data_IF_000827158952
#
_entry.id   IF_000827158952
#
_cell.length_a   1.000
_cell.length_b   1.000
_cell.length_c   1.000
_cell.angle_alpha   90.00
_cell.angle_beta   90.00
_cell.angle_gamma   90.00
#
_symmetry.space_group_name_H-M   'P 1'
#
loop_
_entity.id
_entity.type
_entity.pdbx_description
1 polymer ?
#
# COMPACT_ATOMS: atom_id res chain seq x y z
N UNK A 1 38.06 21.67 28.41
CA UNK A 1 38.40 21.09 28.08
C UNK A 1 36.79 19.87 28.28
N UNK A 2 35.66 19.88 29.41
CA UNK A 2 34.03 19.26 29.93
C UNK A 2 33.40 19.60 28.56
N UNK A 3 33.43 21.17 28.48
CA UNK A 3 32.36 21.14 27.22
C UNK A 3 32.36 20.35 25.69
N UNK A 4 33.83 20.45 25.50
CA UNK A 4 34.13 19.78 24.48
C UNK A 4 34.07 18.13 24.28
N UNK A 5 33.35 17.73 25.22
CA UNK A 5 33.28 16.10 25.54
C UNK A 5 31.90 15.64 25.54
N UNK A 6 31.31 17.31 26.36
CA UNK A 6 29.64 16.86 26.64
C UNK A 6 28.99 16.68 24.81
N UNK A 7 29.38 17.97 24.22
CA UNK A 7 28.70 18.19 22.82
C UNK A 7 29.10 17.42 21.96
N UNK A 8 30.46 16.44 22.05
CA UNK A 8 30.60 15.40 21.39
C UNK A 8 29.57 14.52 21.43
N UNK A 9 29.39 13.87 22.85
CA UNK A 9 28.37 12.64 23.43
C UNK A 9 27.19 13.01 23.28
N UNK A 10 26.41 14.20 23.07
CA UNK A 10 25.55 14.77 22.52
C UNK A 10 25.35 14.32 20.93
N UNK A 11 26.47 14.76 20.37
CA UNK A 11 25.75 15.35 18.95
C UNK A 11 26.16 13.36 18.44
N UNK A 12 26.85 12.79 19.16
CA UNK A 12 27.14 10.41 18.70
C UNK A 12 25.85 10.16 19.21
N UNK A 13 25.24 10.36 20.39
CA UNK A 13 23.51 9.78 20.83
C UNK A 13 22.57 10.42 19.85
N UNK A 14 22.59 12.16 19.16
CA UNK A 14 22.02 12.61 18.24
C UNK A 14 21.65 11.29 17.00
N UNK A 15 23.17 11.19 16.76
CA UNK A 15 23.64 10.03 15.08
C UNK A 15 22.92 8.72 15.53
N UNK A 16 22.79 8.25 16.28
CA UNK A 16 22.12 6.57 16.73
C UNK A 16 20.41 7.01 16.74
N UNK A 17 19.77 7.66 16.55
CA UNK A 17 18.30 7.99 16.63
C UNK A 17 17.78 8.16 14.90
N UNK A 18 18.22 7.03 14.03
CA UNK A 18 17.99 7.50 13.10
C UNK A 18 16.44 6.34 13.08
N UNK A 19 15.67 7.31 12.74
CA UNK A 19 14.20 6.96 12.87
C UNK A 19 13.88 5.65 11.41
N UNK A 20 14.08 4.42 11.75
CA UNK A 20 13.39 3.05 10.84
C UNK A 20 12.06 4.02 10.19
N UNK A 21 12.63 4.63 9.14
CA UNK A 21 11.05 5.26 8.32
C UNK A 21 10.48 3.55 7.69
N UNK A 22 9.08 3.64 7.90
CA UNK A 22 8.21 2.92 7.78
C UNK A 22 7.38 2.65 6.91
N UNK A 23 6.88 2.38 5.84
CA UNK A 23 5.97 2.41 4.79
C UNK A 23 4.40 2.08 4.62
N UNK A 24 3.24 2.70 4.79
CA UNK A 24 2.43 1.67 4.67
C UNK A 24 1.87 0.83 3.12
N UNK A 25 1.86 -0.12 2.82
CA UNK A 25 1.82 -0.96 1.62
C UNK A 25 -0.04 -1.41 1.40
N UNK A 26 -0.68 -0.83 0.50
CA UNK A 26 -1.66 -1.58 0.16
C UNK A 26 -1.38 -3.40 0.45
N UNK A 27 -2.66 -3.69 1.03
CA UNK A 27 -2.36 -5.30 1.34
C UNK A 27 -4.03 -5.64 0.64
N UNK A 28 -4.77 -5.23 0.20
CA UNK A 28 -5.46 -5.72 -0.62
C UNK A 28 -6.95 -5.72 0.88
N UNK A 29 -7.78 -6.89 1.08
CA UNK A 29 -8.67 -7.40 1.79
C UNK A 29 -7.85 -7.67 3.05
N UNK A 30 -7.50 -7.37 3.87
CA UNK A 30 -7.52 -7.76 5.21
C UNK A 30 -8.25 -7.18 6.56
N UNK A 31 -9.25 -8.58 6.72
CA UNK A 31 -10.41 -8.36 7.85
C UNK A 31 -10.08 -8.32 9.41
N UNK A 32 -8.91 -9.02 9.62
CA UNK A 32 -8.27 -9.16 10.99
C UNK A 32 -6.83 -10.05 10.85
N UNK A 33 -6.57 -9.35 12.36
CA UNK A 33 -5.43 -9.73 12.58
C UNK A 33 -4.61 -11.42 12.38
N UNK A 34 -5.32 -12.59 12.07
CA UNK A 34 -4.96 -13.75 11.54
C UNK A 34 -4.30 -13.86 10.15
N UNK A 35 -5.13 -12.73 9.36
CA UNK A 35 -4.94 -13.05 8.39
C UNK A 35 -4.00 -11.70 7.86
N UNK A 36 -4.16 -10.70 8.51
CA UNK A 36 -2.96 -9.78 8.06
C UNK A 36 -1.40 -10.38 8.56
N UNK A 37 -1.56 -11.19 9.53
CA UNK A 37 -0.16 -12.20 10.11
C UNK A 37 0.19 -13.01 8.80
N UNK A 38 -0.24 -13.45 7.77
CA UNK A 38 -0.50 -14.07 6.54
C UNK A 38 0.34 -13.30 5.48
N UNK A 39 -1.03 -12.72 5.25
CA UNK A 39 -0.61 -11.63 3.96
C UNK A 39 0.37 -10.41 4.31
N UNK A 40 0.95 -9.57 5.06
CA UNK A 40 1.26 -8.82 5.49
C UNK A 40 2.69 -9.06 5.02
N UNK A 41 2.95 -10.37 6.07
CA UNK A 41 4.71 -10.48 5.13
C UNK A 41 5.23 -10.88 3.64
N UNK A 42 3.67 -11.11 2.97
CA UNK A 42 4.32 -11.47 1.80
C UNK A 42 4.16 -9.99 1.03
N UNK A 43 2.93 -9.07 1.22
CA UNK A 43 3.08 -7.69 0.87
C UNK A 43 4.46 -6.84 1.15
N UNK A 44 5.00 -7.18 2.18
CA UNK A 44 6.40 -6.35 2.39
C UNK A 44 7.36 -7.03 1.91
N UNK A 45 7.59 -8.52 1.57
CA UNK A 45 8.44 -9.28 1.34
C UNK A 45 9.85 -9.12 1.85
N UNK A 46 10.56 -9.17 1.23
CA UNK A 46 12.66 -8.90 1.93
C UNK A 46 12.42 -8.08 2.90
N UNK A 47 11.62 -6.55 2.92
CA UNK A 47 11.81 -5.26 3.48
C UNK A 47 11.33 -6.04 5.34
N UNK A 48 9.99 -6.94 5.48
CA UNK A 48 10.23 -7.43 6.60
C UNK A 48 8.57 -6.46 6.99
N UNK A 49 7.60 -7.16 7.21
CA UNK A 49 6.41 -6.39 8.04
C UNK A 49 6.70 -6.07 9.30
N UNK A 50 6.43 -4.71 10.05
CA UNK A 50 6.39 -4.14 11.24
C UNK A 50 5.77 -4.95 12.49
N UNK A 51 4.31 -5.62 12.08
CA UNK A 51 3.70 -6.15 13.21
C UNK A 51 1.95 -5.11 12.72
N UNK A 52 2.27 -3.95 12.21
CA UNK A 52 0.90 -3.60 12.38
C UNK A 52 0.30 -2.83 10.98
N UNK A 53 -0.96 -3.31 10.86
CA UNK A 53 -1.92 -3.04 9.41
C UNK A 53 -3.30 -2.25 10.40
N UNK A 54 -3.62 -1.78 9.30
CA UNK A 54 -4.76 -0.98 9.84
C UNK A 54 -5.54 -1.00 8.42
N UNK A 55 -6.80 -0.33 8.79
CA UNK A 55 -8.58 -0.19 7.60
C UNK A 55 -8.11 1.01 7.07
N UNK A 56 -8.14 1.12 6.01
CA UNK A 56 -7.72 2.73 5.12
C UNK A 56 -9.64 2.70 4.56
N UNK A 57 -10.59 3.59 5.08
CA UNK A 57 -11.86 3.90 5.17
C UNK A 57 -12.64 2.34 5.40
N UNK A 58 -13.88 2.69 6.13
CA UNK A 58 -14.62 1.33 6.85
C UNK A 58 -15.13 0.30 5.98
N UNK A 59 -14.07 0.20 6.26
CA UNK A 59 -14.00 -1.71 5.46
C UNK A 59 -13.40 -2.28 4.62
N UNK A 60 -13.22 -1.30 3.60
CA UNK A 60 -13.13 -1.45 1.90
C UNK A 60 -11.38 -1.67 1.25
N UNK A 61 -10.55 -1.29 2.53
CA UNK A 61 -9.18 -1.77 1.68
C UNK A 61 -7.91 -1.53 3.18
N UNK A 62 -7.00 -2.41 3.23
CA UNK A 62 -5.84 -2.66 4.23
C UNK A 62 -4.65 -2.20 3.37
N UNK A 63 -3.93 -1.70 4.94
CA UNK A 63 -2.76 -1.23 4.55
C UNK A 63 -1.69 -1.86 5.72
N UNK A 64 -0.49 -2.59 5.07
CA UNK A 64 0.58 -3.71 6.34
C UNK A 64 1.60 -2.12 6.09
N UNK A 65 2.49 -1.98 7.71
CA UNK A 65 2.92 -1.66 7.80
C UNK A 65 4.96 -2.27 7.32
N UNK A 66 5.08 -1.73 6.43
CA UNK A 66 6.22 -2.33 6.19
C UNK A 66 7.57 -1.78 6.47
N UNK A 67 8.69 -2.38 6.66
CA UNK A 67 10.13 -1.49 6.78
C UNK A 67 10.57 -0.86 5.04
N UNK A 68 10.77 0.68 5.73
CA UNK A 68 10.81 1.33 4.56
C UNK A 68 11.98 0.77 3.90
N UNK A 69 12.45 1.06 2.54
CA UNK A 69 13.24 1.35 1.66
C UNK A 69 12.72 2.75 1.29
N UNK A 70 13.53 3.39 1.15
CA UNK A 70 13.67 4.75 -0.05
C UNK A 70 12.96 4.93 -0.88
N UNK A 71 11.74 5.70 -0.91
CA UNK A 71 11.04 5.58 -1.77
C UNK A 71 11.25 5.58 -3.24
N UNK A 72 12.01 5.74 -3.88
CA UNK A 72 12.31 6.21 -5.00
C UNK A 72 12.34 4.58 -5.53
N UNK A 73 12.60 3.61 -5.01
CA UNK A 73 12.50 1.99 -5.02
C UNK A 73 11.20 1.86 -5.33
N UNK A 74 10.18 2.22 -5.03
CA UNK A 74 9.33 1.67 -5.23
C UNK A 74 7.98 2.29 -6.52
N UNK A 75 8.70 3.40 -6.46
CA UNK A 75 8.27 4.39 -7.86
C UNK A 75 8.83 3.35 -9.48
N UNK A 76 9.81 3.22 -9.03
CA UNK A 76 10.74 2.20 -10.32
C UNK A 76 9.74 0.54 -10.32
N UNK A 77 9.96 -0.05 -9.10
CA UNK A 77 9.37 -1.28 -9.02
C UNK A 77 7.79 -1.13 -9.45
N UNK A 78 6.87 -0.46 -9.24
CA UNK A 78 5.25 -0.05 -9.58
C UNK A 78 5.17 1.14 -10.50
N UNK A 79 5.89 1.33 -11.35
CA UNK A 79 5.75 2.44 -12.57
C UNK A 79 4.05 2.79 -12.76
N UNK A 80 3.24 2.04 -12.63
CA UNK A 80 1.55 2.29 -13.13
C UNK A 80 1.17 2.88 -11.58
N UNK A 81 1.62 3.40 -11.06
CA UNK A 81 0.88 3.68 -9.01
C UNK A 81 0.25 2.20 -8.29
N UNK A 82 -0.33 2.75 -7.42
CA UNK A 82 -1.32 1.53 -5.87
C UNK A 82 -2.22 1.28 -6.97
N UNK A 83 -2.31 0.01 -7.12
CA UNK A 83 -3.73 -0.94 -7.78
C UNK A 83 -4.74 -0.65 -6.44
N UNK A 84 -5.84 -0.42 -6.74
CA UNK A 84 -6.77 -0.56 -5.72
C UNK A 84 -8.09 -1.57 -6.06
N UNK A 85 -8.37 -2.03 -5.58
CA UNK A 85 -10.05 -2.59 -6.05
C UNK A 85 -11.19 -1.86 -5.59
N UNK A 86 -11.53 -1.30 -6.00
CA UNK A 86 -13.02 -0.92 -6.14
C UNK A 86 -14.20 -1.69 -5.69
N UNK A 87 -14.95 -2.00 -4.79
CA UNK A 87 -16.36 -2.48 -4.98
C UNK A 87 -17.57 -1.84 -6.04
N UNK A 88 -17.83 -2.90 -6.06
CA UNK A 88 -19.29 -3.09 -6.70
C UNK A 88 -20.59 -3.87 -7.02
N UNK A 89 -21.40 -3.65 -7.26
CA UNK A 89 -22.33 -4.61 -7.43
C UNK A 89 -21.90 -5.52 -7.76
N UNK A 90 -22.64 -7.22 -7.81
CA UNK A 90 -22.36 -8.56 -7.96
C UNK A 90 -22.20 -8.49 -9.72
N UNK A 91 -21.02 -8.58 -9.76
CA UNK A 91 -19.99 -9.50 -11.32
C UNK A 91 -20.56 -10.66 -11.53
N UNK A 92 -21.31 -10.96 -12.37
CA UNK A 92 -21.41 -12.74 -12.91
C UNK A 92 -20.88 -13.15 -13.74
N UNK A 93 -20.15 -12.46 -14.53
CA UNK A 93 -19.15 -12.57 -15.80
C UNK A 93 -17.68 -12.08 -16.22
N UNK A 94 -16.95 -12.06 -16.80
CA UNK A 94 -15.88 -11.68 -17.50
C UNK A 94 -16.41 -10.29 -18.16
N UNK A 95 -17.84 -10.33 -18.92
CA UNK A 95 -18.27 -9.95 -19.90
C UNK A 95 -18.78 -8.87 -19.26
N UNK A 96 -19.75 -9.04 -17.71
CA UNK A 96 -20.20 -7.94 -17.39
C UNK A 96 -18.92 -7.46 -16.54
N UNK A 97 -17.68 -7.60 -15.90
CA UNK A 97 -16.63 -6.84 -15.53
C UNK A 97 -16.48 -6.06 -16.21
N UNK A 98 -16.27 -6.09 -17.85
CA UNK A 98 -15.83 -5.28 -19.24
C UNK A 98 -16.44 -4.36 -19.19
N UNK A 99 -18.03 -4.68 -18.68
CA UNK A 99 -18.86 -3.29 -18.92
C UNK A 99 -18.53 -2.45 -17.77
N UNK A 100 -18.87 -2.86 -16.86
CA UNK A 100 -18.60 -1.98 -15.12
C UNK A 100 -17.56 -1.98 -15.05
N UNK A 101 -16.36 -2.82 -14.72
CA UNK A 101 -14.92 -1.87 -14.43
C UNK A 101 -14.51 -0.69 -15.15
N UNK A 102 -14.33 -0.44 -16.30
CA UNK A 102 -13.86 0.66 -16.69
C UNK A 102 -14.92 1.90 -16.14
N UNK A 103 -15.90 1.68 -15.93
CA UNK A 103 -16.92 3.07 -15.11
C UNK A 103 -16.89 3.31 -13.43
N UNK A 104 -16.71 1.84 -13.19
CA UNK A 104 -16.00 2.15 -11.44
C UNK A 104 -14.58 2.61 -11.02
N UNK A 105 -14.22 2.77 -11.87
CA UNK A 105 -12.13 3.14 -11.76
C UNK A 105 -12.46 4.84 -12.22
N UNK A 106 -13.69 5.50 -12.38
CA UNK A 106 -13.79 6.74 -12.49
C UNK A 106 -12.85 7.18 -13.35
N UNK A 107 -12.18 8.67 -12.71
CA UNK A 107 -10.69 8.92 -13.23
C UNK A 107 -9.51 7.84 -13.77
N UNK A 108 -9.47 6.70 -12.97
CA UNK A 108 -8.57 5.58 -13.32
C UNK A 108 -8.85 4.88 -14.34
N UNK A 109 -7.97 3.66 -14.29
CA UNK A 109 -7.96 3.29 -15.77
C UNK A 109 -7.73 1.35 -14.91
N UNK A 110 -9.43 0.71 -15.45
CA UNK A 110 -9.54 -0.93 -15.08
C UNK A 110 -8.84 -1.25 -15.80
N UNK A 111 -7.44 -2.34 -14.90
CA UNK A 111 -6.51 -2.85 -15.58
C UNK A 111 -6.71 -4.56 -15.72
N UNK A 112 -8.19 -4.72 -16.22
CA UNK A 112 -8.30 -6.25 -16.77
C UNK A 112 -8.32 -6.99 -15.46
N UNK A 113 -8.51 -6.90 -13.99
CA UNK A 113 -8.59 -7.60 -12.94
C UNK A 113 -10.05 -7.18 -12.32
N UNK A 114 -10.85 -8.83 -12.16
CA UNK A 114 -11.98 -8.33 -11.28
C UNK A 114 -12.69 -9.67 -10.44
N UNK A 115 -12.52 -9.67 -9.65
CA UNK A 115 -12.80 -10.40 -8.56
C UNK A 115 -14.25 -10.73 -7.71
N UNK A 116 -14.80 -11.92 -7.68
CA UNK A 116 -16.43 -11.98 -7.09
C UNK A 116 -16.44 -12.04 -5.48
N UNK A 117 -16.75 -11.55 -4.95
CA UNK A 117 -16.83 -11.50 -3.17
C UNK A 117 -17.82 -12.24 -2.40
N UNK A 118 -17.71 -13.60 -2.81
CA UNK A 118 -19.53 -14.13 -2.67
C UNK A 118 -20.75 -13.65 -3.35
N UNK A 119 -21.85 -14.53 -3.14
CA UNK A 119 -23.07 -13.71 -4.10
C UNK A 119 -23.31 -12.56 -4.29
N UNK A 120 -22.95 -11.82 -3.07
CA UNK A 120 -23.53 -10.52 -3.59
C UNK A 120 -22.94 -9.07 -3.87
N UNK A 121 -21.32 -9.08 -3.83
CA UNK A 121 -20.36 -8.28 -4.28
C UNK A 121 -19.21 -8.61 -5.74
N UNK A 122 -18.94 -7.97 -6.08
CA UNK A 122 -17.73 -8.28 -6.78
C UNK A 122 -16.54 -6.82 -6.48
N UNK A 123 -15.07 -7.08 -7.25
CA UNK A 123 -14.13 -5.86 -7.16
C UNK A 123 -13.60 -5.89 -8.46
N UNK A 124 -13.50 -4.62 -8.69
CA UNK A 124 -12.58 -4.10 -9.42
C UNK A 124 -10.83 -3.71 -9.68
N UNK A 125 -10.08 -3.74 -10.44
CA UNK A 125 -8.79 -3.37 -10.19
C UNK A 125 -8.97 -2.43 -10.80
N UNK A 126 -8.29 -1.25 -10.28
CA UNK A 126 -8.24 0.29 -10.37
C UNK A 126 -6.60 0.94 -10.86
N UNK A 127 -5.96 1.23 -11.89
CA UNK A 127 -5.12 2.10 -11.88
C UNK A 127 -4.91 3.39 -11.80
N UNK A 128 -4.29 4.13 -11.26
CA UNK A 128 -4.16 5.85 -11.78
C UNK A 128 -2.65 5.42 -11.44
N UNK A 129 -2.40 6.29 -13.12
CA UNK A 129 -1.05 6.95 -13.74
C UNK A 129 -1.15 8.32 -12.24
N UNK A 130 0.48 7.99 -11.72
CA UNK A 130 0.74 9.51 -10.97
C UNK A 130 0.88 10.49 -12.31
N UNK A 131 0.47 11.96 -11.69
CA UNK A 131 1.01 12.38 -13.12
C UNK A 131 2.27 12.70 -12.87
N UNK A 132 3.09 12.87 -14.02
CA UNK A 132 4.94 13.00 -13.74
C UNK A 132 5.06 13.89 -13.14
N UNK A 133 4.27 15.21 -12.60
CA UNK A 133 4.97 16.11 -12.27
C UNK A 133 5.26 15.92 -10.68
N UNK A 134 4.55 14.94 -9.30
CA UNK A 134 5.23 14.62 -8.16
C UNK A 134 6.02 14.00 -8.15
N UNK A 135 7.17 14.76 -8.62
CA UNK A 135 8.70 14.11 -7.90
C UNK A 135 8.81 15.13 -6.75
N UNK A 136 8.70 14.19 -5.42
CA UNK A 136 9.05 15.07 -4.15
C UNK A 136 10.51 14.82 -4.41
N UNK A 137 10.98 16.14 -3.92
CA UNK A 137 12.76 17.13 -4.11
C UNK A 137 13.03 16.02 -2.98
#
# INVERSE_FOLDING_TARGET
MLMRAVILVLAMLALYTLPARAEWRPAGQVWNDAQARHTCPQVCGRVGWQGSWKLVEAGHSSVCLCKGRRHDNWLAANPRGPRICIETDPIRSRLEAQMICPGACGAGTWDGSWHRMGRDRATCGCSWRYPREFHPI
#
